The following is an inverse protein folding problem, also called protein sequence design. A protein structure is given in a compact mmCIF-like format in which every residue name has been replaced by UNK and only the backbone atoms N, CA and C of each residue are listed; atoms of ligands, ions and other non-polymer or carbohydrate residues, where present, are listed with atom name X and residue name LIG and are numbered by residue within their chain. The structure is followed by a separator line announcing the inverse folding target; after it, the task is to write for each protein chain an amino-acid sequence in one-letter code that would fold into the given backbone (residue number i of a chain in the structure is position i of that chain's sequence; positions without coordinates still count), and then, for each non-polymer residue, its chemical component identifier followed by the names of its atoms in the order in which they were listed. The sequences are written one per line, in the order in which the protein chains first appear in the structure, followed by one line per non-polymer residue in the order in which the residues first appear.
data_IF_179297765077
#
_entry.id   IF_179297765077
#
_cell.length_a   1.000
_cell.length_b   1.000
_cell.length_c   1.000
_cell.angle_alpha   90.00
_cell.angle_beta   90.00
_cell.angle_gamma   90.00
#
_symmetry.space_group_name_H-M   'P 1'
#
loop_
_entity.id
_entity.type
_entity.pdbx_description
1 polymer ?
#
# COMPACT_ATOMS: atom_id res chain seq x y z
N UNK A 1 -11.56 -12.45 -4.86
CA UNK A 1 -10.73 -12.69 -3.94
C UNK A 1 -9.28 -12.68 -4.37
N UNK A 2 -9.27 -13.98 -4.41
CA UNK A 2 -7.66 -14.52 -4.77
C UNK A 2 -6.94 -13.60 -5.94
N UNK A 3 -6.98 -12.93 -6.76
CA UNK A 3 -6.39 -12.04 -8.20
C UNK A 3 -6.15 -10.69 -7.20
N UNK A 4 -6.64 -10.48 -5.77
CA UNK A 4 -6.56 -9.43 -4.77
C UNK A 4 -5.40 -9.68 -4.16
N UNK A 5 -5.35 -10.97 -3.47
CA UNK A 5 -4.17 -11.40 -3.34
C UNK A 5 -2.83 -11.73 -3.66
N UNK A 6 -2.90 -12.60 -4.97
CA UNK A 6 -1.72 -12.51 -5.43
C UNK A 6 -1.19 -10.74 -6.39
N UNK A 7 -2.37 -10.06 -6.41
CA UNK A 7 -1.58 -8.48 -6.64
C UNK A 7 -0.89 -8.09 -5.69
N UNK A 8 -1.32 -8.26 -4.35
CA UNK A 8 -0.99 -7.58 -3.22
C UNK A 8 0.50 -7.91 -2.42
N UNK A 9 0.29 -9.21 -2.77
CA UNK A 9 1.64 -10.19 -2.44
C UNK A 9 2.78 -10.21 -3.10
N UNK A 10 2.58 -9.85 -4.96
CA UNK A 10 3.67 -9.67 -5.65
C UNK A 10 4.28 -8.09 -5.54
N UNK A 11 2.89 -7.21 -5.29
CA UNK A 11 3.32 -6.03 -4.93
C UNK A 11 4.36 -5.48 -3.70
N UNK A 12 4.10 -6.47 -2.71
CA UNK A 12 4.66 -6.54 -1.44
C UNK A 12 6.25 -7.10 -1.46
N UNK A 13 6.19 -8.16 -2.40
CA UNK A 13 7.67 -8.51 -2.46
C UNK A 13 8.46 -7.82 -3.48
N UNK A 14 7.86 -7.09 -4.47
CA UNK A 14 8.07 -6.07 -5.23
C UNK A 14 8.79 -4.63 -4.45
N UNK A 15 8.55 -4.14 -2.96
CA UNK A 15 8.59 -3.59 -2.59
C UNK A 15 9.68 -3.90 -1.52
N UNK A 16 9.16 -4.87 -0.51
CA UNK A 16 10.28 -5.67 0.16
C UNK A 16 11.74 -5.92 -0.25
N UNK A 17 11.78 -6.14 -1.73
CA UNK A 17 13.25 -6.81 -2.11
C UNK A 17 13.43 -4.75 -2.27
N UNK A 18 12.81 -3.95 -2.88
CA UNK A 18 13.30 -2.59 -3.18
C UNK A 18 14.07 -2.02 -1.78
N UNK A 19 13.30 -2.19 -0.34
CA UNK A 19 14.14 -1.38 1.05
C UNK A 19 14.90 -2.60 1.11
N UNK A 20 15.39 -3.75 0.85
CA UNK A 20 16.38 -4.24 1.17
C UNK A 20 17.89 -3.98 0.75
N UNK A 21 17.82 -3.17 -0.54
CA UNK A 21 19.54 -2.69 -0.90
C UNK A 21 19.55 -1.64 0.05
N UNK A 22 18.61 -0.78 1.05
CA UNK A 22 19.32 -0.08 1.89
C UNK A 22 18.61 1.79 1.53
N UNK A 23 17.84 2.00 0.34
CA UNK A 23 17.53 3.32 0.29
C UNK A 23 16.36 3.99 0.95
N UNK A 24 15.92 3.28 1.48
CA UNK A 24 14.66 3.59 2.26
C UNK A 24 14.04 2.59 3.13
N UNK A 25 13.83 3.44 4.17
CA UNK A 25 13.59 2.59 5.97
C UNK A 25 12.24 1.94 5.84
N UNK A 26 12.12 0.85 6.21
CA UNK A 26 11.11 -0.31 6.54
C UNK A 26 9.65 0.42 6.80
N UNK A 27 9.65 1.60 8.14
CA UNK A 27 8.68 2.23 8.12
C UNK A 27 8.44 3.22 6.55
N UNK A 28 8.78 3.69 5.76
CA UNK A 28 8.86 4.50 4.65
C UNK A 28 8.20 3.77 3.62
N UNK A 29 8.35 2.38 3.72
CA UNK A 29 8.20 1.84 2.69
C UNK A 29 6.86 1.61 1.60
N UNK A 30 5.88 2.87 2.51
CA UNK A 30 4.15 2.83 2.06
C UNK A 30 4.48 3.42 0.80
N UNK A 31 5.33 4.40 1.01
CA UNK A 31 5.69 5.74 -0.10
C UNK A 31 5.83 5.08 -1.34
N UNK A 32 6.02 3.68 -1.34
CA UNK A 32 6.79 2.74 -2.89
C UNK A 32 4.98 2.46 -3.77
N UNK A 33 3.93 2.48 -2.76
CA UNK A 33 3.00 2.04 -3.21
C UNK A 33 2.29 2.76 -4.85
N UNK A 34 2.03 3.92 -4.21
CA UNK A 34 2.02 5.00 -5.33
C UNK A 34 2.79 4.94 -6.76
N UNK A 35 4.29 4.95 -6.25
CA UNK A 35 5.56 4.14 -7.59
C UNK A 35 5.18 2.92 -8.49
N UNK A 36 4.94 1.96 -7.56
CA UNK A 36 4.42 0.57 -7.92
C UNK A 36 2.68 0.04 -8.50
N UNK A 37 2.08 1.33 -7.85
CA UNK A 37 0.78 1.12 -8.62
C UNK A 37 0.86 1.92 -10.23
N UNK A 38 1.23 3.00 -9.98
CA UNK A 38 1.39 3.50 -11.49
C UNK A 38 2.76 2.46 -12.53
N UNK A 39 3.71 2.50 -12.28
CA UNK A 39 4.84 1.08 -12.96
C UNK A 39 3.56 -0.20 -13.78
N UNK A 40 3.02 -0.65 -12.81
CA UNK A 40 2.15 -1.81 -13.16
C UNK A 40 0.77 -1.01 -14.21
N UNK A 41 -0.05 -0.13 -13.74
CA UNK A 41 -0.72 0.55 -14.30
C UNK A 41 -0.59 1.34 -15.50
N UNK A 42 0.66 1.51 -16.12
CA UNK A 42 1.32 2.72 -16.79
C UNK A 42 0.72 3.80 -16.78
N UNK A 43 0.58 4.34 -15.77
CA UNK A 43 0.00 5.76 -15.61
C UNK A 43 1.09 6.35 -15.86
N UNK A 44 0.64 7.62 -16.58
CA UNK A 44 1.81 8.97 -16.78
C UNK A 44 0.95 9.85 -16.77
N UNK A 45 -0.13 10.35 -15.60
CA UNK A 45 -0.93 11.27 -14.78
C UNK A 45 -0.40 11.66 -13.40
N UNK A 46 0.13 12.74 -13.51
CA UNK A 46 1.23 13.37 -12.54
C UNK A 46 0.06 13.94 -11.91
N UNK A 47 -0.79 14.54 -11.68
CA UNK A 47 -2.07 15.54 -10.88
C UNK A 47 -2.38 13.81 -10.15
N UNK A 48 -2.38 12.40 -10.59
CA UNK A 48 -3.33 11.74 -10.12
C UNK A 48 -2.27 10.92 -8.70
N UNK A 49 -0.98 10.81 -9.75
CA UNK A 49 0.07 10.25 -8.85
C UNK A 49 0.86 11.53 -7.45
N UNK A 50 0.38 12.82 -7.86
CA UNK A 50 0.32 13.74 -6.19
C UNK A 50 -1.23 13.28 -5.15
N UNK A 51 -2.11 12.94 -6.18
CA UNK A 51 -3.31 13.00 -5.34
C UNK A 51 -3.04 11.29 -4.72
N UNK A 52 -2.31 10.77 -4.93
CA UNK A 52 -2.16 9.10 -4.64
C UNK A 52 -1.08 9.85 -2.94
N UNK A 53 -0.21 10.46 -3.10
CA UNK A 53 0.71 10.06 -2.29
C UNK A 53 0.30 10.93 -1.39
N UNK A 54 -0.52 12.19 -1.83
CA UNK A 54 -1.21 13.05 -0.51
C UNK A 54 -2.19 12.02 0.24
N UNK A 55 -3.35 11.26 -0.39
CA UNK A 55 -3.99 10.56 0.51
C UNK A 55 -3.36 9.64 1.30
N UNK A 56 -1.84 8.45 1.06
CA UNK A 56 -1.42 7.73 1.33
C UNK A 56 -0.81 8.02 2.38
N UNK A 57 -0.12 9.40 2.54
CA UNK A 57 0.54 10.23 3.49
C UNK A 57 -0.20 10.47 4.42
N UNK A 58 -1.47 10.77 4.31
CA UNK A 58 -2.73 11.31 5.58
C UNK A 58 -3.59 9.96 6.03
N UNK A 59 -3.60 8.52 5.49
CA UNK A 59 -3.96 7.68 6.20
C UNK A 59 -2.78 6.87 6.94
N UNK A 60 -1.64 7.11 6.31
CA UNK A 60 -0.19 5.93 7.32
C UNK A 60 -0.22 7.41 8.60
N UNK A 61 -0.29 8.46 8.52
CA UNK A 61 -0.02 9.60 9.44
C UNK A 61 -1.04 9.09 10.39
N UNK A 62 -2.01 9.51 9.88
CA UNK A 62 -3.37 9.35 10.69
C UNK A 62 -3.40 8.03 11.63
N UNK A 63 -3.13 6.79 10.86
CA UNK A 63 -2.55 5.42 12.13
C UNK A 63 -1.41 5.71 12.62
N UNK A 64 -0.45 6.58 12.51
CA UNK A 64 0.69 6.64 13.64
C UNK A 64 0.39 7.68 14.43
N UNK A 65 -0.79 8.67 14.24
CA UNK A 65 -1.34 9.14 15.38
C UNK A 65 -1.91 8.79 16.86
N UNK A 66 -2.92 8.07 16.22
CA UNK A 66 -3.66 7.19 17.17
C UNK A 66 -2.77 6.01 17.63
N UNK A 67 -1.30 5.44 17.03
CA UNK A 67 -0.57 4.34 17.78
C UNK A 67 0.87 4.44 17.24
N UNK A 68 1.34 5.31 17.85
CA UNK A 68 2.70 5.48 17.27
C UNK A 68 3.59 3.95 17.03
N UNK A 69 3.65 2.84 17.57
CA UNK A 69 3.71 1.44 17.43
C UNK A 69 3.43 0.97 16.02
N UNK A 70 2.50 1.65 15.55
CA UNK A 70 1.76 0.77 14.18
C UNK A 70 3.05 1.03 12.94
N UNK A 71 4.00 2.23 13.00
CA UNK A 71 4.97 2.38 12.44
C UNK A 71 5.80 1.31 11.83
N UNK A 72 5.92 0.11 13.11
CA UNK A 72 6.52 -1.10 12.54
C UNK A 72 5.57 -1.95 12.20
N UNK A 73 4.33 -1.92 11.31
CA UNK A 73 3.64 -2.53 10.63
C UNK A 73 3.50 -2.12 9.28
N UNK A 74 4.69 -1.85 8.84
CA UNK A 74 5.12 -1.67 7.59
C UNK A 74 4.54 -2.13 6.77
N UNK A 75 4.63 -3.70 6.72
CA UNK A 75 4.03 -4.12 5.22
C UNK A 75 2.76 -4.16 5.21
N UNK A 76 1.69 -3.79 5.87
CA UNK A 76 0.56 -3.24 6.28
C UNK A 76 0.00 -2.50 5.80
N UNK A 77 1.08 -1.28 6.35
CA UNK A 77 0.72 0.46 5.79
C UNK A 77 0.75 0.14 4.40
N UNK A 78 1.68 -0.57 3.86
CA UNK A 78 2.54 -0.61 2.29
C UNK A 78 1.43 -1.10 1.05
N UNK A 79 0.62 -2.42 2.09
CA UNK A 79 -0.38 -2.90 1.20
C UNK A 79 -1.60 -1.97 1.31
N UNK A 80 -2.14 -1.44 2.56
CA UNK A 80 -2.96 -0.50 2.63
C UNK A 80 -2.96 0.41 1.42
N UNK A 81 -1.87 1.14 1.45
CA UNK A 81 -1.47 2.50 0.45
C UNK A 81 -1.41 2.14 -0.35
N UNK A 82 -1.43 0.73 -1.13
CA UNK A 82 -1.17 -0.08 -2.49
C UNK A 82 -2.58 -0.20 -3.02
N UNK A 83 -3.40 -0.53 -2.20
CA UNK A 83 -4.56 -1.03 -2.52
C UNK A 83 -5.19 0.24 -2.83
N UNK A 84 -5.12 1.31 -1.95
CA UNK A 84 -5.70 2.54 -1.80
C UNK A 84 -5.52 3.09 -2.94
N UNK A 85 -4.65 3.29 -3.83
CA UNK A 85 -4.00 3.27 -4.82
C UNK A 85 -5.19 3.01 -6.13
N UNK A 86 -6.20 2.14 -6.32
CA UNK A 86 -6.75 1.62 -6.79
C UNK A 86 -8.69 1.94 -6.65
N UNK A 87 -8.48 2.46 -5.63
CA UNK A 87 -9.84 3.51 -4.82
C UNK A 87 -9.62 4.79 -5.48
N UNK A 88 -8.83 5.13 -5.12
CA UNK A 88 -8.37 6.84 -5.57
C UNK A 88 -8.26 6.94 -7.26
N UNK A 89 -7.85 5.67 -8.16
CA UNK A 89 -7.74 5.82 -9.57
C UNK A 89 -9.39 5.18 -10.47
N UNK A 90 -10.30 5.32 -9.32
CA UNK A 90 -11.59 4.82 -9.43
C UNK A 90 -12.00 3.17 -10.13
N UNK A 91 -10.71 2.76 -9.53
CA UNK A 91 -10.48 1.24 -10.08
C UNK A 91 -11.43 0.34 -9.22
N UNK A 92 -11.98 0.70 -7.98
CA UNK A 92 -12.77 0.08 -6.95
C UNK A 92 -13.04 0.95 -6.31
N UNK A 93 -14.58 0.49 -5.42
CA UNK A 93 -14.78 1.40 -4.68
C UNK A 93 -14.23 1.15 -2.93
N UNK A 94 -14.46 2.01 -2.24
CA UNK A 94 -13.82 1.64 -0.47
C UNK A 94 -14.45 0.56 -0.17
N UNK A 95 -16.09 0.26 -0.39
CA UNK A 95 -16.99 -1.16 -0.03
C UNK A 95 -15.84 -2.14 -0.16
N UNK A 96 -16.03 -2.37 -1.56
CA UNK A 96 -15.08 -3.58 -2.44
C UNK A 96 -13.39 -3.50 -1.78
N UNK A 97 -12.44 -2.20 -1.50
CA UNK A 97 -11.53 -1.90 -0.91
C UNK A 97 -11.10 -2.58 0.95
N UNK A 98 -12.60 -2.50 1.32
CA UNK A 98 -12.52 -2.82 3.07
C UNK A 98 -12.65 -4.48 2.52
N UNK A 99 -13.67 -5.06 1.38
CA UNK A 99 -13.68 -6.73 1.54
C UNK A 99 -12.26 -7.46 0.83
N UNK A 100 -11.89 -6.67 -0.20
CA UNK A 100 -10.06 -7.17 -0.19
C UNK A 100 -9.17 -7.13 0.60
N UNK A 101 -9.16 -5.82 1.87
CA UNK A 101 -8.27 -5.60 3.09
C UNK A 101 -8.24 -6.71 3.91
N UNK A 102 -9.70 -7.41 4.16
CA UNK A 102 -10.39 -7.97 5.12
C UNK A 102 -9.59 -9.34 4.68
N UNK A 103 -9.74 -9.86 3.33
CA UNK A 103 -8.78 -10.83 2.80
C UNK A 103 -8.01 -10.94 2.37
N UNK A 104 -7.25 -10.06 2.38
CA UNK A 104 -5.85 -9.67 1.99
C UNK A 104 -5.33 -9.35 3.31
N UNK A 105 -5.63 -8.90 4.34
CA UNK A 105 -4.74 -9.32 5.82
C UNK A 105 -4.82 -10.79 6.38
N UNK A 106 -6.04 -11.78 6.21
CA UNK A 106 -6.14 -13.06 6.49
C UNK A 106 -5.40 -14.07 6.24
N UNK A 107 -4.77 -13.42 5.01
CA UNK A 107 -3.71 -14.66 3.90
C UNK A 107 -2.52 -14.13 3.72
N UNK A 108 -2.38 -13.06 4.10
CA UNK A 108 -0.39 -12.54 4.04
C UNK A 108 0.29 -12.23 5.15
N UNK A 109 -0.69 -12.31 6.32
CA UNK A 109 0.60 -12.04 7.46
C UNK A 109 1.08 -10.82 7.36
N UNK A 110 0.09 -10.03 7.57
CA UNK A 110 0.61 -8.09 7.10
C UNK A 110 1.56 -7.80 8.71
N UNK A 111 1.13 -8.93 9.86
CA UNK A 111 1.64 -7.76 11.00
C UNK A 111 2.44 -8.88 11.33
N UNK A 112 3.39 -10.02 11.06
CA UNK A 112 4.58 -10.59 11.24
C UNK A 112 5.84 -9.63 10.59
N UNK A 113 6.50 -10.30 11.71
CA UNK A 113 8.28 -9.46 11.75
C UNK A 113 8.83 -10.23 10.56
#
# INVERSE_FOLDING_TARGET
MEKWLIEANEALDEALSAISFGEISKENMYQLASVLYAKRNQMSNDALFEMMNNEIDEQVETDWSFDSNSKKQYRFHFVSSYLLCYVIAGKIDEFFYDEVMDYVNENLGLFED
#
